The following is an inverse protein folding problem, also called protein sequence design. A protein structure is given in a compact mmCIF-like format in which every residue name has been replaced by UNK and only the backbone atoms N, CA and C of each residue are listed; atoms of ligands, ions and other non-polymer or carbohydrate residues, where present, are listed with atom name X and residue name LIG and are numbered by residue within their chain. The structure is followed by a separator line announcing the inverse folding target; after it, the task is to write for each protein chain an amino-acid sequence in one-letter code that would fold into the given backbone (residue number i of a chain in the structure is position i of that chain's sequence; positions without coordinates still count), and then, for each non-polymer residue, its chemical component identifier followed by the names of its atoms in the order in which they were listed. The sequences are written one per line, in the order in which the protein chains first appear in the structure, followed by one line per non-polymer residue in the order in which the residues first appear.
data_IF_261685501286
#
_entry.id   IF_261685501286
#
_cell.length_a   1.000
_cell.length_b   1.000
_cell.length_c   1.000
_cell.angle_alpha   90.00
_cell.angle_beta   90.00
_cell.angle_gamma   90.00
#
_symmetry.space_group_name_H-M   'P 1'
#
loop_
_entity.id
_entity.type
_entity.pdbx_description
1 polymer ?
#
# COMPACT_ATOMS: atom_id res chain seq x y z
N UNK A 1 1.20 -0.29 1.82
CA UNK A 1 2.18 -1.01 2.21
C UNK A 1 2.17 -0.42 3.28
N UNK A 2 2.66 -0.34 4.56
CA UNK A 2 3.19 0.14 5.98
C UNK A 2 4.53 -0.48 6.63
N UNK A 3 5.93 0.47 6.58
CA UNK A 3 7.16 0.41 6.78
C UNK A 3 7.23 0.55 8.38
N UNK A 4 7.83 -0.12 8.62
CA UNK A 4 8.32 0.19 10.71
C UNK A 4 9.78 -0.02 10.34
N UNK A 5 10.11 1.43 10.98
CA UNK A 5 11.60 0.94 11.39
C UNK A 5 11.99 1.23 12.69
N UNK A 6 12.39 0.07 13.04
CA UNK A 6 13.31 -0.08 14.47
C UNK A 6 13.35 1.05 15.71
N UNK A 7 13.91 2.12 15.40
CA UNK A 7 13.97 3.68 15.61
C UNK A 7 12.98 4.87 15.35
N UNK A 8 12.37 4.72 14.33
CA UNK A 8 11.39 5.75 13.28
C UNK A 8 10.20 5.64 13.26
N UNK A 9 9.75 4.20 13.83
CA UNK A 9 8.21 3.77 13.73
C UNK A 9 7.81 3.80 11.93
N UNK A 10 6.62 4.28 11.95
CA UNK A 10 5.11 3.87 10.67
C UNK A 10 5.82 5.51 10.04
N UNK A 11 7.29 5.43 9.84
CA UNK A 11 7.94 6.28 9.34
C UNK A 11 7.24 6.65 7.30
N UNK A 12 7.41 5.76 7.01
CA UNK A 12 7.42 5.19 5.32
C UNK A 12 6.24 4.51 5.03
N UNK A 13 5.32 4.85 3.79
CA UNK A 13 4.40 4.06 3.39
C UNK A 13 4.78 3.97 1.96
N UNK A 14 4.70 2.59 1.24
CA UNK A 14 4.70 2.39 -0.68
C UNK A 14 3.36 2.38 -0.55
N UNK A 15 3.13 3.17 -1.96
CA UNK A 15 2.03 2.58 -2.92
C UNK A 15 2.01 2.12 -4.21
N UNK A 16 2.27 0.81 -4.27
CA UNK A 16 2.43 0.26 -5.36
C UNK A 16 1.59 0.48 -6.47
N UNK A 17 0.36 0.95 -6.66
CA UNK A 17 -0.73 1.35 -7.47
C UNK A 17 -0.36 2.89 -7.96
N UNK A 18 0.46 3.90 -6.97
CA UNK A 18 0.49 4.97 -7.77
C UNK A 18 1.92 4.76 -7.85
N UNK A 19 2.94 3.91 -7.77
CA UNK A 19 4.20 4.35 -7.62
C UNK A 19 4.85 5.30 -7.23
N UNK A 20 4.50 5.36 -5.95
CA UNK A 20 5.04 6.35 -4.68
C UNK A 20 5.35 5.78 -3.65
N UNK A 21 6.31 6.15 -3.19
CA UNK A 21 6.74 5.82 -1.63
C UNK A 21 6.25 7.57 -0.67
N UNK A 22 5.69 7.52 0.24
CA UNK A 22 5.22 8.39 1.28
C UNK A 22 6.42 8.67 3.42
N UNK A 23 6.86 9.64 3.11
CA UNK A 23 7.25 9.76 4.58
C UNK A 23 5.87 10.48 5.20
N UNK A 24 5.58 9.50 5.89
CA UNK A 24 4.27 9.61 7.15
C UNK A 24 4.54 10.48 8.31
N UNK A 25 5.78 10.79 8.89
CA UNK A 25 6.15 11.32 9.93
C UNK A 25 7.13 10.25 10.80
N UNK A 26 7.61 10.38 12.09
CA UNK A 26 8.46 9.64 12.61
C UNK A 26 7.44 9.92 13.96
N UNK A 27 7.16 8.41 14.93
CA UNK A 27 7.30 8.31 16.00
C UNK A 27 8.66 7.99 17.30
N UNK A 28 9.81 8.74 16.36
CA UNK A 28 11.26 8.45 17.25
C UNK A 28 11.07 8.24 18.51
N UNK A 29 10.46 9.64 18.62
CA UNK A 29 10.28 10.22 20.57
C UNK A 29 10.14 8.95 21.53
N UNK A 30 8.69 8.50 20.60
CA UNK A 30 7.76 7.08 21.63
C UNK A 30 8.50 6.11 21.94
N UNK A 31 8.99 5.99 20.20
CA UNK A 31 10.20 4.30 20.67
C UNK A 31 10.82 4.98 21.40
N UNK A 32 12.02 5.79 21.28
CA UNK A 32 13.26 6.10 22.51
C UNK A 32 12.36 6.00 23.50
N UNK A 33 11.22 6.31 24.30
CA UNK A 33 10.37 6.36 25.14
C UNK A 33 10.45 4.76 25.64
N UNK A 34 10.08 4.04 24.81
CA UNK A 34 9.63 2.45 25.28
C UNK A 34 8.56 2.34 24.77
N UNK A 35 7.75 2.76 23.91
CA UNK A 35 6.44 3.25 23.88
C UNK A 35 5.60 2.20 22.48
N UNK A 36 6.91 1.56 21.97
CA UNK A 36 6.71 1.06 20.47
C UNK A 36 5.74 0.24 20.12
N UNK A 37 5.42 -0.68 21.21
CA UNK A 37 4.29 -1.73 20.73
C UNK A 37 2.64 -0.15 21.39
N UNK A 38 3.18 0.19 22.16
CA UNK A 38 1.51 1.24 21.93
C UNK A 38 1.37 2.17 21.03
N UNK A 39 2.37 2.71 20.12
CA UNK A 39 2.43 2.95 18.50
C UNK A 39 2.06 2.31 17.98
N UNK A 40 2.76 0.72 17.72
CA UNK A 40 1.93 -0.42 16.88
C UNK A 40 0.94 -0.53 16.84
N UNK A 41 0.29 -0.59 18.50
CA UNK A 41 -1.33 -1.34 18.64
C UNK A 41 -2.19 0.01 17.95
N UNK A 42 -1.43 1.29 18.57
CA UNK A 42 -2.75 2.13 18.06
C UNK A 42 -2.55 2.42 16.51
N UNK A 43 -1.87 2.00 15.66
CA UNK A 43 -1.70 2.46 14.82
C UNK A 43 -2.65 1.12 14.00
N UNK A 44 -2.82 0.34 14.21
CA UNK A 44 -3.53 -1.19 13.96
C UNK A 44 -4.83 -1.09 14.52
N UNK A 45 -4.87 -0.43 15.81
CA UNK A 45 -6.55 0.36 16.15
C UNK A 45 -7.20 1.06 15.05
N UNK A 46 -6.34 2.26 15.25
CA UNK A 46 -6.73 3.74 14.07
C UNK A 46 -6.95 3.38 13.04
N UNK A 47 -6.37 2.28 12.08
CA UNK A 47 -6.42 1.70 10.95
C UNK A 47 -7.66 1.06 10.21
N UNK A 48 -8.89 1.83 9.35
CA UNK A 48 -10.09 1.78 9.31
C UNK A 48 -9.61 0.97 7.76
N UNK A 49 -10.74 -0.11 7.45
CA UNK A 49 -10.75 -0.94 6.15
C UNK A 49 -11.21 0.37 4.64
N UNK A 50 -11.86 1.48 5.05
CA UNK A 50 -12.29 1.75 4.04
C UNK A 50 -11.03 2.92 3.43
N UNK A 51 -10.37 3.48 4.34
CA UNK A 51 -9.04 4.27 4.42
C UNK A 51 -7.61 3.63 3.89
N UNK A 52 -7.94 2.05 3.70
CA UNK A 52 -6.74 0.82 2.90
C UNK A 52 -7.49 0.53 1.67
N UNK A 53 -8.68 0.91 1.04
CA UNK A 53 -9.10 0.73 -0.27
C UNK A 53 -8.70 1.45 -1.22
N UNK A 54 -8.96 0.92 -2.36
CA UNK A 54 -8.63 2.02 -3.92
C UNK A 54 -10.22 1.96 -4.53
N UNK A 55 -10.65 3.18 -4.93
CA UNK A 55 -11.70 3.40 -6.01
C UNK A 55 -11.16 2.95 -7.37
N UNK A 56 -11.80 2.62 -8.00
CA UNK A 56 -12.37 2.22 -9.57
C UNK A 56 -12.60 4.08 -10.15
N UNK A 57 -12.57 3.75 -11.49
CA UNK A 57 -12.60 5.09 -12.13
C UNK A 57 -14.11 6.08 -12.08
N UNK A 58 -14.90 4.74 -11.63
CA UNK A 58 -16.42 5.23 -11.28
C UNK A 58 -16.36 5.53 -9.96
N UNK A 59 -15.24 5.73 -8.99
CA UNK A 59 -15.47 6.21 -7.54
C UNK A 59 -16.03 4.66 -7.28
N UNK A 60 -15.56 3.74 -7.20
CA UNK A 60 -16.52 2.17 -6.56
C UNK A 60 -15.21 1.92 -5.70
N UNK A 61 -15.51 0.82 -4.88
CA UNK A 61 -14.55 0.52 -3.85
C UNK A 61 -14.07 -0.79 -4.37
N UNK A 62 -12.50 -1.12 -3.76
CA UNK A 62 -12.17 -2.46 -5.17
C UNK A 62 -12.38 -3.41 -4.53
N UNK A 63 -11.45 -3.66 -3.22
CA UNK A 63 -11.27 -4.73 -2.17
C UNK A 63 -12.35 -5.55 -2.61
N UNK A 64 -13.53 -5.43 -1.71
CA UNK A 64 -15.08 -6.14 -1.70
C UNK A 64 -15.19 -7.50 -2.85
N UNK A 65 -15.42 -6.16 -4.32
CA UNK A 65 -15.97 -6.49 -5.39
C UNK A 65 -14.41 -7.32 -5.82
N UNK A 66 -13.09 -6.96 -5.96
CA UNK A 66 -12.02 -7.77 -6.24
C UNK A 66 -11.88 -9.19 -4.94
N UNK A 67 -12.11 -9.42 -4.19
CA UNK A 67 -12.51 -10.53 -3.13
C UNK A 67 -13.26 -11.62 -3.53
N UNK A 68 -14.63 -10.99 -4.42
CA UNK A 68 -15.59 -11.69 -4.80
C UNK A 68 -15.31 -12.71 -6.35
N UNK A 69 -14.67 -11.54 -6.59
CA UNK A 69 -14.06 -12.28 -8.50
C UNK A 69 -13.14 -12.90 -8.57
N UNK A 70 -11.54 -12.53 -7.26
CA UNK A 70 -10.54 -13.11 -8.01
C UNK A 70 -10.26 -13.89 -6.59
N UNK A 71 -10.67 -13.66 -5.29
CA UNK A 71 -10.70 -14.43 -4.46
C UNK A 71 -9.24 -14.01 -3.73
N UNK A 72 -9.38 -14.70 -2.16
CA UNK A 72 -8.74 -13.46 -1.43
C UNK A 72 -6.92 -13.84 -1.63
N UNK A 73 -6.11 -12.69 -1.73
CA UNK A 73 -4.73 -13.34 -2.15
C UNK A 73 -4.25 -13.87 -0.96
N UNK A 74 -2.85 -14.96 -1.16
CA UNK A 74 -2.33 -15.32 -0.38
C UNK A 74 -1.29 -14.33 0.53
N UNK A 75 -0.37 -14.74 1.06
CA UNK A 75 0.68 -14.25 2.43
C UNK A 75 1.52 -13.31 1.28
N UNK A 76 2.00 -13.79 0.20
CA UNK A 76 2.99 -13.27 -0.55
C UNK A 76 2.25 -12.50 -2.20
N UNK A 77 1.35 -12.26 -1.93
CA UNK A 77 0.37 -11.87 -3.00
C UNK A 77 -0.52 -10.71 -3.20
N UNK A 78 -0.33 -9.88 -3.95
CA UNK A 78 -1.76 -9.18 -3.78
C UNK A 78 -2.49 -8.67 -5.28
N UNK A 79 -3.31 -8.05 -4.86
CA UNK A 79 -4.35 -7.42 -6.30
C UNK A 79 -3.41 -6.43 -6.95
N UNK A 80 -3.32 -6.63 -8.10
CA UNK A 80 -2.21 -5.26 -8.93
C UNK A 80 -3.08 -5.29 -10.21
N UNK A 81 -3.15 -4.00 -10.65
CA UNK A 81 -3.74 -4.23 -12.04
C UNK A 81 -2.63 -4.59 -13.29
N UNK A 82 -3.41 -5.36 -14.49
CA UNK A 82 -2.49 -5.60 -15.69
C UNK A 82 -1.73 -4.77 -16.34
N UNK A 83 -1.85 -3.65 -16.76
CA UNK A 83 -0.88 -2.61 -16.85
C UNK A 83 -0.88 -1.60 -16.06
N UNK A 84 0.17 -1.27 -15.51
CA UNK A 84 0.57 -0.08 -14.90
C UNK A 84 -0.22 1.01 -15.67
N UNK A 85 -0.21 2.56 -14.52
CA UNK A 85 -1.15 3.97 -14.47
C UNK A 85 -0.55 4.59 -15.61
N UNK A 86 0.89 4.54 -15.36
CA UNK A 86 1.95 5.58 -16.24
C UNK A 86 2.12 4.59 -17.31
N UNK A 87 1.60 3.58 -17.92
CA UNK A 87 1.66 3.16 -19.00
C UNK A 87 0.07 3.16 -19.89
N UNK A 88 -0.81 4.16 -19.17
CA UNK A 88 -2.10 3.97 -19.93
C UNK A 88 -2.96 2.96 -19.06
N UNK A 89 -2.55 1.93 -18.47
CA UNK A 89 -3.60 1.21 -17.36
C UNK A 89 -5.22 1.94 -17.14
N UNK A 90 -6.14 0.99 -16.86
CA UNK A 90 -7.54 1.73 -16.02
C UNK A 90 -7.20 1.25 -14.83
N UNK A 91 -8.20 1.92 -13.87
CA UNK A 91 -8.24 1.43 -13.15
C UNK A 91 -9.54 0.81 -12.91
N UNK A 92 -9.50 -0.24 -13.08
CA UNK A 92 -11.50 -0.79 -12.84
C UNK A 92 -11.17 -2.45 -12.45
N UNK A 93 -11.95 -3.14 -12.07
CA UNK A 93 -11.86 -4.56 -10.92
C UNK A 93 -11.50 -5.43 -12.51
N UNK A 94 -11.72 -5.08 -13.62
CA UNK A 94 -11.33 -6.02 -15.37
C UNK A 94 -10.35 -6.17 -15.48
N UNK A 95 -9.43 -5.56 -14.78
CA UNK A 95 -8.24 -5.12 -14.96
C UNK A 95 -7.21 -5.63 -13.57
N UNK A 96 -7.90 -6.42 -12.70
CA UNK A 96 -7.31 -6.57 -11.36
C UNK A 96 -6.72 -8.09 -11.71
N UNK A 97 -5.58 -9.00 -11.43
CA UNK A 97 -5.38 -9.82 -11.37
C UNK A 97 -4.59 -10.46 -9.73
N UNK A 98 -4.71 -10.95 -9.26
CA UNK A 98 -4.24 -12.01 -7.97
C UNK A 98 -2.36 -11.78 -8.48
N UNK A 99 -1.34 -11.32 -7.95
CA UNK A 99 -0.22 -11.39 -8.52
C UNK A 99 1.01 -11.54 -7.78
N UNK A 100 2.41 -12.37 -7.95
CA UNK A 100 3.41 -12.35 -6.47
C UNK A 100 3.98 -10.66 -6.33
N UNK A 101 3.64 -10.35 -4.84
CA UNK A 101 4.22 -9.17 -4.67
C UNK A 101 5.45 -8.69 -4.60
N UNK A 102 6.41 -9.38 -4.73
CA UNK A 102 7.97 -9.65 -4.86
C UNK A 102 8.12 -8.92 -6.29
N UNK A 103 7.51 -9.82 -6.81
CA UNK A 103 7.76 -9.54 -8.61
C UNK A 103 6.50 -8.24 -9.35
N UNK A 104 6.27 -8.06 -8.89
CA UNK A 104 5.44 -6.74 -8.68
C UNK A 104 6.12 -5.79 -8.36
N UNK A 105 6.56 -5.45 -7.61
CA UNK A 105 7.69 -4.47 -6.87
C UNK A 105 8.85 -4.55 -7.99
N UNK A 106 9.65 -5.46 -8.18
CA UNK A 106 10.73 -5.27 -8.71
C UNK A 106 10.27 -5.02 -10.27
N UNK A 107 8.95 -5.61 -11.28
CA UNK A 107 8.46 -4.89 -12.19
C UNK A 107 8.46 -3.45 -12.04
N UNK A 108 8.01 -3.09 -11.34
CA UNK A 108 7.84 -1.21 -11.02
C UNK A 108 8.93 -0.70 -10.94
N UNK A 109 9.73 -1.38 -9.85
CA UNK A 109 10.81 -0.28 -10.07
C UNK A 109 11.55 -0.38 -11.59
N UNK A 110 11.77 -1.55 -12.09
CA UNK A 110 12.21 -1.81 -13.59
C UNK A 110 11.78 -0.13 -14.63
N UNK A 111 10.11 0.02 -14.49
CA UNK A 111 9.65 0.42 -15.38
C UNK A 111 10.03 2.04 -14.98
N UNK A 112 10.14 2.64 -13.84
CA UNK A 112 10.17 3.92 -13.27
C UNK A 112 11.00 4.13 -12.30
N UNK A 113 11.52 5.50 -11.74
CA UNK A 113 12.27 5.62 -10.35
C UNK A 113 10.56 6.02 -9.24
N UNK A 114 10.30 5.50 -8.34
CA UNK A 114 9.40 6.22 -7.74
C UNK A 114 9.21 7.46 -7.32
N UNK A 115 7.70 8.11 -7.41
CA UNK A 115 7.78 9.10 -6.54
C UNK A 115 7.76 9.38 -5.21
N UNK A 116 8.82 10.31 -4.65
CA UNK A 116 9.05 10.43 -3.51
C UNK A 116 8.17 11.70 -2.77
N UNK A 117 7.27 11.36 -1.53
CA UNK A 117 6.32 12.64 -1.48
C UNK A 117 6.23 12.43 0.07
N UNK A 118 6.49 13.85 0.72
CA UNK A 118 6.84 14.44 2.03
C UNK A 118 5.24 14.64 2.42
N UNK A 119 4.56 13.95 3.15
CA UNK A 119 3.04 14.09 3.86
C UNK A 119 3.27 14.41 5.62
N UNK A 120 4.42 14.83 6.08
CA UNK A 120 4.76 14.60 7.54
C UNK A 120 4.82 15.84 7.94
#
# INVERSE_FOLDING_TARGET
MFVWGEQSGLDISIDPQLHSIFFTGSEAEDIAAGDADLVFEAFVAGSRPEELDCTDEADQVLFRRALGQLGPPAHDQIYAFTTARALGGKFDLESLRVVDLFVQLDILRELAEPTIIDVS
#
